data_IF_880838162997
#
_entry.id   IF_880838162997
#
_cell.length_a   1.000
_cell.length_b   1.000
_cell.length_c   1.000
_cell.angle_alpha   90.00
_cell.angle_beta   90.00
_cell.angle_gamma   90.00
#
_symmetry.space_group_name_H-M   'P 1'
#
loop_
_entity.id
_entity.type
_entity.pdbx_description
1 polymer ?
#
# COMPACT_ATOMS: atom_id res chain seq x y z
N UNK A 1 -23.26 -19.52 -13.22
CA UNK A 1 -22.49 -18.74 -13.80
C UNK A 1 -22.18 -17.69 -12.70
N UNK A 2 -22.85 -17.31 -11.23
CA UNK A 2 -22.03 -16.76 -10.73
C UNK A 2 -20.41 -16.94 -10.08
N UNK A 3 -21.20 -18.38 -9.56
CA UNK A 3 -19.56 -19.19 -9.03
C UNK A 3 -18.53 -19.28 -10.09
N UNK A 4 -18.44 -19.01 -11.64
CA UNK A 4 -17.45 -19.00 -12.61
C UNK A 4 -17.33 -17.76 -12.95
N UNK A 5 -17.83 -16.93 -12.81
CA UNK A 5 -17.57 -15.07 -12.61
C UNK A 5 -16.81 -15.07 -11.37
N UNK A 6 -17.04 -15.19 -10.08
CA UNK A 6 -16.45 -14.92 -9.04
C UNK A 6 -14.50 -15.52 -8.91
N UNK A 7 -14.86 -17.32 -9.51
CA UNK A 7 -13.56 -17.79 -10.07
C UNK A 7 -12.58 -16.78 -10.81
N UNK A 8 -13.21 -16.61 -12.01
CA UNK A 8 -12.53 -15.37 -12.88
C UNK A 8 -12.19 -14.35 -11.93
N UNK A 9 -12.27 -13.92 -11.16
CA UNK A 9 -12.43 -12.39 -10.63
C UNK A 9 -11.08 -13.04 -9.82
N UNK A 10 -10.95 -14.08 -8.95
CA UNK A 10 -9.66 -14.15 -8.29
C UNK A 10 -8.22 -15.07 -9.36
N UNK A 11 -8.89 -15.56 -10.06
CA UNK A 11 -7.54 -16.07 -10.77
C UNK A 11 -7.05 -14.58 -12.07
N UNK A 12 -7.64 -13.71 -11.92
CA UNK A 12 -7.54 -12.43 -12.35
C UNK A 12 -6.70 -12.11 -11.19
N UNK A 13 -7.61 -11.29 -10.05
CA UNK A 13 -6.62 -11.28 -9.26
C UNK A 13 -5.04 -11.87 -8.80
N UNK A 14 -5.21 -13.11 -9.19
CA UNK A 14 -3.82 -14.32 -8.32
C UNK A 14 -3.24 -13.83 -9.84
N UNK A 15 -3.32 -13.89 -11.13
CA UNK A 15 -2.60 -13.51 -12.24
C UNK A 15 -1.43 -12.10 -11.97
N UNK A 16 -2.60 -11.37 -11.73
CA UNK A 16 -2.07 -9.85 -11.26
C UNK A 16 -1.21 -9.68 -10.29
N UNK A 17 -1.23 -10.25 -9.26
CA UNK A 17 -0.14 -10.29 -8.06
C UNK A 17 0.59 -10.77 -8.31
N UNK A 18 0.85 -11.83 -9.15
CA UNK A 18 1.85 -13.00 -10.14
C UNK A 18 3.07 -11.92 -10.45
N UNK A 19 2.31 -11.36 -11.63
CA UNK A 19 3.16 -10.67 -12.48
C UNK A 19 3.67 -9.20 -11.76
N UNK A 20 2.88 -8.71 -10.69
CA UNK A 20 3.51 -7.84 -10.12
C UNK A 20 4.37 -8.49 -9.45
N UNK A 21 4.20 -9.52 -8.42
CA UNK A 21 5.67 -9.71 -7.81
C UNK A 21 7.12 -10.46 -8.72
N UNK A 22 6.77 -10.58 -9.55
CA UNK A 22 7.71 -10.95 -10.88
C UNK A 22 8.29 -9.66 -11.52
N UNK A 23 7.71 -8.92 -11.67
CA UNK A 23 7.91 -7.73 -12.54
C UNK A 23 8.79 -6.89 -11.43
N UNK A 24 8.58 -6.86 -9.95
CA UNK A 24 9.26 -6.24 -9.14
C UNK A 24 10.56 -7.03 -8.86
N UNK A 25 10.76 -8.20 -8.68
CA UNK A 25 11.73 -9.08 -8.60
C UNK A 25 12.88 -8.46 -10.02
N UNK A 26 12.32 -8.87 -11.25
CA UNK A 26 13.34 -8.38 -12.23
C UNK A 26 13.57 -6.87 -12.08
N UNK A 27 13.00 -5.53 -11.51
CA UNK A 27 13.40 -4.29 -11.45
C UNK A 27 14.61 -4.52 -10.19
N UNK A 28 14.70 -5.52 -10.04
CA UNK A 28 16.35 -5.75 -8.89
C UNK A 28 17.70 -5.42 -9.78
N UNK A 29 17.45 -6.02 -11.18
CA UNK A 29 18.35 -6.21 -12.22
C UNK A 29 18.65 -5.12 -12.62
N UNK A 30 19.35 -4.01 -13.13
CA UNK A 30 19.25 -3.27 -14.05
C UNK A 30 19.15 -3.83 -15.45
N UNK A 31 19.82 -5.10 -16.11
CA UNK A 31 19.68 -5.79 -17.37
C UNK A 31 18.08 -6.27 -17.62
N UNK A 32 17.29 -6.24 -16.15
CA UNK A 32 15.82 -6.85 -16.66
C UNK A 32 14.91 -6.00 -16.45
N UNK A 33 15.31 -4.62 -15.56
CA UNK A 33 14.69 -3.33 -14.61
C UNK A 33 13.06 -3.03 -15.82
N UNK A 34 13.50 -3.21 -17.11
CA UNK A 34 12.57 -2.27 -17.94
C UNK A 34 11.54 -3.57 -18.17
N UNK A 35 12.13 -4.99 -18.86
CA UNK A 35 11.07 -5.65 -18.68
C UNK A 35 10.50 -5.56 -17.65
N UNK A 36 10.86 -5.93 -16.18
CA UNK A 36 9.98 -6.07 -15.08
C UNK A 36 9.31 -4.90 -14.74
N UNK A 37 9.35 -3.61 -15.52
CA UNK A 37 8.45 -2.30 -14.87
C UNK A 37 7.22 -2.66 -16.29
N UNK A 38 7.44 -3.31 -17.35
CA UNK A 38 6.26 -3.68 -17.96
C UNK A 38 5.41 -4.68 -17.30
N UNK A 39 5.90 -5.78 -16.93
CA UNK A 39 5.01 -6.84 -16.47
C UNK A 39 4.65 -6.25 -15.15
N UNK A 40 5.34 -5.80 -14.33
CA UNK A 40 4.35 -4.56 -13.36
C UNK A 40 3.14 -4.25 -13.34
N UNK A 41 3.46 -3.43 -14.54
CA UNK A 41 2.49 -2.29 -15.26
C UNK A 41 1.45 -2.93 -15.57
N UNK A 42 1.47 -4.33 -16.28
CA UNK A 42 0.62 -5.16 -17.31
C UNK A 42 -0.54 -5.79 -16.06
N UNK A 43 0.30 -6.41 -15.05
CA UNK A 43 -0.15 -6.84 -13.87
C UNK A 43 -1.59 -5.36 -13.07
N UNK A 44 -0.90 -4.71 -12.78
CA UNK A 44 -1.68 -3.63 -12.05
C UNK A 44 -3.22 -3.14 -13.07
N UNK A 45 -2.44 -3.14 -14.46
CA UNK A 45 -3.69 -2.61 -15.15
C UNK A 45 -4.42 -4.01 -15.60
N UNK A 46 -4.20 -5.50 -15.26
CA UNK A 46 -5.34 -6.19 -14.93
C UNK A 46 -6.05 -6.03 -13.80
N UNK A 47 -5.49 -5.93 -12.60
CA UNK A 47 -6.01 -5.64 -11.56
C UNK A 47 -7.33 -4.55 -11.35
N UNK A 48 -6.49 -3.15 -11.88
CA UNK A 48 -7.86 -2.36 -12.29
C UNK A 48 -8.86 -2.53 -13.23
N UNK A 49 -8.77 -2.81 -14.53
CA UNK A 49 -9.56 -3.99 -15.41
C UNK A 49 -10.48 -4.27 -14.64
N UNK A 50 -9.94 -5.36 -13.61
CA UNK A 50 -10.82 -6.54 -13.06
C UNK A 50 -11.97 -5.73 -12.03
N UNK A 51 -10.98 -4.39 -11.26
CA UNK A 51 -12.02 -3.80 -10.03
C UNK A 51 -13.02 -3.01 -10.19
N UNK A 52 -12.99 -2.62 -11.72
CA UNK A 52 -13.51 -1.24 -12.09
C UNK A 52 -15.05 -2.22 -13.01
N UNK A 53 -14.51 -3.45 -13.81
CA UNK A 53 -15.34 -4.33 -14.27
C UNK A 53 -16.26 -5.15 -13.64
N UNK A 54 -16.19 -5.45 -12.46
CA UNK A 54 -16.42 -6.19 -11.32
C UNK A 54 -17.36 -5.65 -9.72
N UNK A 55 -16.68 -4.59 -9.98
CA UNK A 55 -16.95 -3.55 -8.81
C UNK A 55 -18.83 -3.10 -8.96
N UNK A 56 -19.64 -3.61 -8.05
CA UNK A 56 -21.28 -3.39 -7.87
C UNK A 56 -21.22 -2.11 -7.66
N UNK A 57 -20.93 -1.92 -6.74
CA UNK A 57 -21.48 -0.17 -6.00
C UNK A 57 -19.90 1.18 -6.42
N UNK A 58 -18.96 0.88 -7.05
CA UNK A 58 -18.38 1.48 -7.16
C UNK A 58 -18.20 2.94 -7.95
N UNK A 59 -18.57 4.25 -7.33
CA UNK A 59 -18.82 5.73 -8.09
C UNK A 59 -17.58 5.73 -9.42
N UNK A 60 -17.80 5.29 -10.34
CA UNK A 60 -16.89 5.07 -11.78
C UNK A 60 -17.10 6.53 -12.17
N UNK A 61 -17.73 7.54 -11.75
CA UNK A 61 -17.59 8.88 -11.98
C UNK A 61 -16.16 9.29 -11.45
N UNK A 62 -16.08 9.30 -10.30
CA UNK A 62 -15.21 9.42 -9.01
C UNK A 62 -14.00 8.72 -9.24
N UNK A 63 -13.95 7.84 -9.57
CA UNK A 63 -12.61 6.72 -10.07
C UNK A 63 -12.31 7.44 -11.32
N UNK A 64 -12.80 7.83 -12.31
CA UNK A 64 -12.75 8.23 -13.21
C UNK A 64 -11.65 9.74 -13.61
N UNK A 65 -12.51 10.42 -12.42
CA UNK A 65 -11.61 11.67 -11.83
C UNK A 65 -10.13 11.48 -11.46
N UNK A 66 -10.24 10.40 -10.46
CA UNK A 66 -9.39 10.07 -9.58
C UNK A 66 -8.40 9.82 -10.61
N UNK A 67 -8.62 9.05 -11.53
CA UNK A 67 -7.61 7.97 -12.59
C UNK A 67 -6.64 9.18 -13.45
N UNK A 68 -7.64 10.31 -13.58
CA UNK A 68 -7.28 11.34 -14.58
C UNK A 68 -5.89 12.18 -14.03
N UNK A 69 -6.64 12.74 -12.24
CA UNK A 69 -5.41 13.79 -11.74
C UNK A 69 -4.18 12.58 -11.13
N UNK A 70 -4.51 11.55 -11.50
CA UNK A 70 -3.50 10.61 -10.73
C UNK A 70 -2.46 10.43 -11.66
N UNK A 71 -2.95 9.89 -12.61
CA UNK A 71 -2.13 9.80 -14.37
C UNK A 71 -1.45 11.54 -14.96
N UNK A 72 -2.16 12.23 -14.45
CA UNK A 72 -1.63 13.91 -15.25
C UNK A 72 -0.32 13.78 -13.93
N UNK A 73 -0.52 14.00 -12.98
CA UNK A 73 0.46 14.34 -12.17
C UNK A 73 1.85 13.02 -11.97
N UNK A 74 1.36 11.81 -12.08
CA UNK A 74 2.39 11.04 -12.06
C UNK A 74 3.13 11.40 -13.34
N UNK A 75 2.29 11.31 -14.61
CA UNK A 75 3.16 11.39 -15.91
C UNK A 75 4.28 12.81 -15.53
N UNK A 76 3.38 14.17 -15.61
CA UNK A 76 4.28 15.02 -15.31
C UNK A 76 5.09 14.86 -14.23
N UNK A 77 5.50 14.58 -13.29
CA UNK A 77 6.99 14.51 -12.34
C UNK A 77 7.77 13.24 -13.06
N UNK A 78 7.41 12.43 -13.43
CA UNK A 78 7.97 11.20 -14.23
C UNK A 78 8.65 11.67 -15.75
N UNK A 79 8.01 12.67 -16.18
CA UNK A 79 8.63 13.09 -17.51
C UNK A 79 9.51 14.31 -17.15
N UNK A 80 9.36 14.85 -16.18
CA UNK A 80 10.75 16.13 -15.98
C UNK A 80 11.39 15.88 -14.26
N UNK A 81 11.66 14.48 -13.86
CA UNK A 81 12.50 14.43 -12.84
C UNK A 81 14.05 14.18 -13.73
N UNK A 82 14.85 14.87 -13.18
CA UNK A 82 16.24 13.85 -13.58
C UNK A 82 16.66 12.33 -13.25
N UNK A 83 17.42 12.00 -13.83
CA UNK A 83 18.00 10.75 -13.37
C UNK A 83 18.48 11.03 -11.81
N UNK A 84 19.16 11.45 -11.00
CA UNK A 84 20.06 11.67 -10.57
C UNK A 84 18.73 12.06 -9.02
N UNK A 85 17.93 11.99 -9.29
CA UNK A 85 16.41 12.57 -8.40
C UNK A 85 15.36 11.46 -8.70
N UNK A 86 15.33 10.26 -9.28
CA UNK A 86 14.95 9.24 -9.69
C UNK A 86 14.36 8.17 -7.99
N UNK A 87 15.61 8.20 -7.62
CA UNK A 87 15.42 7.75 -5.98
C UNK A 87 14.27 8.15 -5.22
N UNK A 88 14.66 10.04 -5.23
CA UNK A 88 13.39 10.40 -4.62
C UNK A 88 11.88 10.68 -4.94
N UNK A 89 11.81 10.57 -6.26
CA UNK A 89 10.64 10.29 -6.69
C UNK A 89 9.74 8.48 -6.50
N UNK A 90 10.72 7.42 -6.63
CA UNK A 90 9.57 6.52 -6.28
C UNK A 90 9.83 6.40 -4.87
N UNK A 91 10.74 6.96 -3.82
CA UNK A 91 9.91 7.32 -2.84
C UNK A 91 8.56 7.93 -2.40
N UNK A 92 8.50 9.17 -2.86
CA UNK A 92 7.19 9.81 -2.85
C UNK A 92 6.27 8.75 -3.24
N UNK A 93 6.10 8.17 -4.39
CA UNK A 93 4.97 7.33 -5.04
C UNK A 93 4.76 6.03 -4.70
N UNK A 94 5.95 5.49 -4.04
CA UNK A 94 6.19 4.39 -2.91
C UNK A 94 4.81 5.19 -1.40
N UNK A 95 5.39 6.44 -1.20
CA UNK A 95 4.16 6.48 0.38
C UNK A 95 2.96 7.16 -0.16
N UNK A 96 2.64 7.47 -1.23
CA UNK A 96 1.95 7.59 -2.08
C UNK A 96 0.62 6.23 -1.89
N UNK A 97 1.74 5.14 -2.02
CA UNK A 97 0.83 3.73 -2.61
C UNK A 97 0.51 3.36 -1.26
N UNK A 98 1.61 3.47 -0.20
CA UNK A 98 1.36 2.95 1.11
C UNK A 98 0.32 3.69 1.72
N UNK A 99 0.01 4.96 1.50
CA UNK A 99 -1.36 5.86 2.17
C UNK A 99 -2.41 5.14 1.15
N UNK A 100 -2.75 5.14 0.04
CA UNK A 100 -4.03 4.80 -0.62
C UNK A 100 -4.18 3.64 -0.05
N UNK A 101 -3.46 2.53 0.19
CA UNK A 101 -3.19 1.31 0.58
C UNK A 101 -4.29 1.05 2.21
N UNK A 102 -3.65 2.17 3.22
CA UNK A 102 -4.17 2.57 4.36
C UNK A 102 -5.70 3.31 4.28
N UNK A 103 -5.88 4.10 3.36
CA UNK A 103 -6.87 4.84 3.41
C UNK A 103 -8.17 3.87 3.02
N UNK A 104 -7.61 2.90 1.60
CA UNK A 104 -8.66 1.61 1.26
C UNK A 104 -9.20 1.17 2.06
N UNK A 105 -8.17 0.25 3.74
CA UNK A 105 -8.43 -0.47 4.12
C UNK A 105 -9.10 0.37 5.39
N UNK A 106 -8.43 1.11 5.52
CA UNK A 106 -9.96 2.48 6.66
C UNK A 106 -11.18 1.99 6.55
N UNK A 107 -11.54 2.96 5.11
CA UNK A 107 -12.88 3.02 4.48
C UNK A 107 -13.35 1.21 4.81
N UNK A 108 -12.51 0.68 4.19
CA UNK A 108 -13.35 -1.18 4.42
C UNK A 108 -13.69 -1.35 5.91
N UNK A 109 -12.59 -0.66 6.63
CA UNK A 109 -13.25 -1.17 8.38
C UNK A 109 -14.60 -0.26 8.87
N UNK A 110 -14.37 0.78 8.17
CA UNK A 110 -15.59 2.05 8.65
C UNK A 110 -17.03 1.42 8.00
N UNK A 111 -16.93 0.40 6.88
CA UNK A 111 -18.12 0.25 6.14
C UNK A 111 -18.60 -1.66 6.93
N UNK A 112 -17.76 -2.42 7.71
CA UNK A 112 -18.31 -3.53 7.90
C UNK A 112 -17.69 -4.10 9.18
N UNK A 113 -16.47 -3.27 9.91
CA UNK A 113 -15.92 -3.56 10.77
C UNK A 113 -16.49 -4.61 11.47
N UNK A 114 -17.58 -4.29 12.96
CA UNK A 114 -18.07 -5.05 13.65
C UNK A 114 -18.38 -6.39 12.90
N UNK A 115 -18.86 -6.36 11.59
CA UNK A 115 -19.90 -7.51 11.27
C UNK A 115 -18.79 -8.76 9.69
N UNK A 116 -17.57 -8.07 10.10
CA UNK A 116 -16.85 -8.84 9.36
C UNK A 116 -16.04 -10.10 9.77
N UNK A 117 -15.77 -11.09 8.33
CA UNK A 117 -14.99 -12.32 8.99
C UNK A 117 -13.55 -11.20 9.66
N UNK A 118 -13.33 -12.98 10.37
CA UNK A 118 -11.33 -12.68 11.44
C UNK A 118 -11.18 -12.32 9.69
N UNK A 119 -10.53 -13.40 9.09
CA UNK A 119 -9.58 -12.95 8.03
C UNK A 119 -9.47 -11.53 6.78
N UNK A 120 -10.54 -10.84 6.89
CA UNK A 120 -10.67 -9.60 6.47
C UNK A 120 -10.54 -9.18 7.45
N UNK A 121 -10.92 -8.60 9.09
CA UNK A 121 -10.37 -7.74 9.74
C UNK A 121 -8.76 -7.94 9.58
N UNK A 122 -8.02 -9.43 10.02
CA UNK A 122 -6.41 -9.29 9.62
C UNK A 122 -6.18 -8.89 8.19
N UNK A 123 -6.46 -8.75 7.39
CA UNK A 123 -6.26 -8.12 6.34
C UNK A 123 -6.51 -7.02 5.92
N UNK A 124 -7.33 -5.65 6.33
CA UNK A 124 -7.60 -4.75 6.76
C UNK A 124 -6.47 -4.21 8.04
N UNK A 125 -6.25 -4.86 9.22
CA UNK A 125 -5.58 -4.05 10.09
C UNK A 125 -3.95 -4.46 9.55
N UNK A 126 -3.21 -5.54 8.98
CA UNK A 126 -2.37 -5.55 8.33
C UNK A 126 -1.98 -4.42 6.79
N UNK A 127 -3.05 -4.39 6.40
CA UNK A 127 -3.27 -3.40 5.18
C UNK A 127 -2.50 -1.54 5.51
N UNK A 128 -3.64 -1.62 7.18
CA UNK A 128 -3.47 0.01 7.69
C UNK A 128 -1.57 -0.06 7.92
N UNK A 129 -1.45 -0.88 9.11
CA UNK A 129 -0.02 -1.29 9.62
C UNK A 129 0.90 -0.94 8.36
N UNK A 130 1.01 -1.84 7.42
CA UNK A 130 1.80 -1.79 6.41
C UNK A 130 1.77 -0.28 5.61
N UNK A 131 0.52 -0.30 5.28
CA UNK A 131 -0.02 1.30 4.33
C UNK A 131 0.46 2.63 5.16
N UNK A 132 0.86 2.74 6.37
CA UNK A 132 0.84 3.41 7.16
C UNK A 132 2.40 3.39 7.54
N UNK A 133 3.20 2.90 7.68
CA UNK A 133 4.67 2.63 7.47
C UNK A 133 5.12 2.54 6.43
N UNK A 134 4.68 2.25 5.47
CA UNK A 134 5.17 2.61 4.14
C UNK A 134 4.82 3.80 3.68
N UNK A 135 3.78 4.63 4.06
CA UNK A 135 3.91 5.94 3.97
C UNK A 135 5.21 7.38 4.60
N UNK A 136 4.70 6.67 6.35
CA UNK A 136 5.82 7.47 7.13
C UNK A 136 7.04 7.43 6.54
N UNK A 137 7.32 6.26 6.30
CA UNK A 137 9.13 5.74 6.34
C UNK A 137 9.37 6.13 4.65
N UNK A 138 8.38 6.39 3.55
CA UNK A 138 9.19 6.40 2.66
C UNK A 138 8.58 8.41 2.27
N UNK A 139 8.44 9.21 3.30
CA UNK A 139 8.15 10.44 2.98
C UNK A 139 9.66 10.81 3.94
N UNK A 140 10.17 10.04 5.11
CA UNK A 140 11.29 9.98 5.72
C UNK A 140 12.85 9.74 4.68
N UNK A 141 12.38 9.12 3.96
CA UNK A 141 13.20 8.66 2.99
C UNK A 141 13.44 9.60 1.65
N UNK A 142 12.74 9.78 1.19
CA UNK A 142 12.46 10.97 0.73
C UNK A 142 13.15 12.15 0.90
N UNK A 143 12.79 13.04 2.59
CA UNK A 143 13.61 13.69 3.06
C UNK A 143 15.10 13.56 3.50
N UNK A 144 15.57 11.95 3.23
CA UNK A 144 16.89 12.15 3.59
C UNK A 144 17.83 12.27 2.20
N UNK A 145 17.29 11.87 1.21
CA UNK A 145 17.37 11.38 -0.10
C UNK A 145 17.16 13.18 -0.82
N UNK A 146 16.82 14.12 -0.31
CA UNK A 146 16.64 15.63 -0.43
C UNK A 146 17.95 16.32 0.08
N UNK A 147 18.26 15.72 1.14
CA UNK A 147 19.36 16.19 2.09
C UNK A 147 18.50 17.46 3.11
N UNK A 148 16.98 17.57 3.25
CA UNK A 148 16.04 17.64 4.60
C UNK A 148 16.13 17.28 5.74
N UNK A 149 17.12 15.84 6.06
CA UNK A 149 16.68 15.16 6.96
C UNK A 149 18.14 14.49 7.14
N UNK A 150 19.02 14.37 7.97
CA UNK A 150 20.07 14.04 8.12
C UNK A 150 20.45 12.75 7.38
N UNK A 151 20.88 12.24 6.65
CA UNK A 151 21.25 11.01 5.92
C UNK A 151 21.82 9.92 7.29
N UNK A 152 22.37 10.36 8.40
CA UNK A 152 23.37 9.69 9.51
C UNK A 152 22.08 8.66 9.82
N UNK A 153 22.27 7.38 10.56
CA UNK A 153 21.50 6.86 11.07
C UNK A 153 21.47 7.28 12.99
N UNK A 154 20.23 7.12 13.31
CA UNK A 154 19.98 7.70 14.81
C UNK A 154 19.98 6.43 15.78
N UNK A 155 21.19 6.57 16.35
CA UNK A 155 21.63 5.27 17.33
C UNK A 155 21.92 6.14 18.41
N UNK A 156 21.09 5.52 19.46
CA UNK A 156 21.19 5.56 21.33
C UNK A 156 20.82 4.75 22.13
N UNK A 157 21.13 4.53 23.09
CA UNK A 157 22.04 3.46 23.91
C UNK A 157 20.08 3.29 24.36
N UNK A 158 20.09 1.49 24.05
CA UNK A 158 18.52 0.82 24.56
C UNK A 158 17.72 0.70 23.09
N UNK A 159 18.15 1.28 22.31
CA UNK A 159 17.50 1.47 20.99
C UNK A 159 16.51 -0.28 20.85
N UNK A 160 17.77 -1.57 20.52
CA UNK A 160 16.91 -2.53 20.58
C UNK A 160 15.81 -3.29 21.17
N UNK A 161 16.05 -2.51 22.15
CA UNK A 161 15.01 -2.90 23.73
C UNK A 161 13.93 -2.34 23.02
N UNK A 162 13.60 -0.41 23.13
CA UNK A 162 12.85 0.36 22.66
C UNK A 162 11.67 -0.13 21.11
N UNK A 163 12.59 -0.27 20.66
CA UNK A 163 11.89 -1.06 19.74
C UNK A 163 11.34 -2.52 19.17
N UNK A 164 12.00 -3.37 20.63
CA UNK A 164 11.24 -4.43 20.73
C UNK A 164 9.68 -4.28 21.52
N UNK A 165 9.56 -3.55 22.19
CA UNK A 165 8.31 -3.33 22.97
C UNK A 165 7.27 -2.26 21.92
N UNK A 166 7.95 -1.69 20.61
CA UNK A 166 6.87 -1.19 20.23
C UNK A 166 6.72 -2.45 19.13
N UNK A 167 7.14 -3.47 18.84
CA UNK A 167 6.71 -4.40 17.89
C UNK A 167 5.55 -5.22 19.21
N UNK A 168 6.30 -5.04 19.78
CA UNK A 168 5.03 -6.07 21.15
C UNK A 168 3.84 -5.25 21.03
N UNK A 169 3.98 -3.85 21.39
CA UNK A 169 2.77 -2.91 21.39
C UNK A 169 1.79 -2.97 20.28
N UNK A 170 2.42 -2.94 18.71
CA UNK A 170 1.94 -3.23 17.68
C UNK A 170 1.70 -4.48 17.41
N UNK A 171 1.80 -5.60 17.95
CA UNK A 171 0.59 -7.01 17.70
C UNK A 171 -0.12 -7.05 18.94
N UNK A 172 0.08 -6.33 20.07
CA UNK A 172 -1.08 -6.56 21.13
C UNK A 172 -2.32 -5.69 20.85
N UNK A 173 -2.07 -4.64 20.39
CA UNK A 173 -2.89 -3.72 19.49
C UNK A 173 -4.02 -4.15 18.70
N UNK A 174 -3.11 -4.86 17.54
CA UNK A 174 -3.60 -5.50 16.34
C UNK A 174 -4.12 -6.51 16.82
N UNK A 175 -3.67 -7.48 17.71
CA UNK A 175 -4.70 -8.23 18.40
C UNK A 175 -5.73 -7.75 18.80
N UNK A 176 -5.79 -6.71 19.59
CA UNK A 176 -7.24 -6.39 20.34
C UNK A 176 -8.26 -5.83 18.96
N UNK A 177 -7.38 -5.15 18.07
CA UNK A 177 -8.56 -4.50 16.83
C UNK A 177 -9.46 -5.87 16.17
N UNK A 178 -8.52 -7.36 15.84
CA UNK A 178 -9.06 -8.45 15.61
C UNK A 178 -9.86 -8.88 16.40
N UNK A 179 -9.75 -8.92 18.09
CA UNK A 179 -10.46 -9.78 18.50
C UNK A 179 -11.79 -8.84 19.12
N UNK A 180 -11.80 -7.42 18.92
CA UNK A 180 -13.14 -6.63 19.37
C UNK A 180 -13.03 -5.39 18.25
N UNK A 181 -13.54 -5.90 17.22
CA UNK A 181 -13.78 -4.74 15.84
C UNK A 181 -14.82 -3.88 16.14
N UNK A 182 -15.64 -3.70 17.10
CA UNK A 182 -16.49 -3.00 17.41
C UNK A 182 -15.95 -1.64 18.22
N UNK A 183 -15.09 -1.67 18.85
CA UNK A 183 -14.33 -1.04 19.24
C UNK A 183 -13.17 0.09 18.05
N UNK A 184 -13.73 0.68 18.15
CA UNK A 184 -12.55 1.51 17.34
C UNK A 184 -11.87 2.37 17.72
N UNK A 185 -11.27 2.32 18.89
CA UNK A 185 -10.39 3.03 19.42
C UNK A 185 -9.02 1.89 19.01
N UNK A 186 -8.76 1.10 19.48
CA UNK A 186 -8.09 0.49 18.79
C UNK A 186 -7.52 0.07 18.03
N UNK A 187 -8.74 0.10 16.58
CA UNK A 187 -8.48 0.75 14.95
C UNK A 187 -7.17 1.46 14.75
N UNK A 188 -7.82 2.63 15.72
CA UNK A 188 -7.13 4.12 15.54
C UNK A 188 -5.75 4.21 16.12
N UNK A 189 -5.11 3.23 17.15
CA UNK A 189 -4.20 3.09 18.16
C UNK A 189 -3.49 2.02 16.64
N UNK A 190 -3.93 1.38 16.09
CA UNK A 190 -3.03 0.74 14.84
C UNK A 190 -2.59 1.56 13.60
N UNK A 191 -3.85 2.71 13.30
CA UNK A 191 -3.52 3.88 12.29
C UNK A 191 -2.24 4.88 13.07
N UNK A 192 -2.44 5.17 14.26
CA UNK A 192 -1.77 6.12 14.57
C UNK A 192 -0.24 5.62 14.82
N UNK A 193 0.22 4.40 15.32
CA UNK A 193 1.70 3.99 15.72
C UNK A 193 2.03 3.62 14.35
N UNK A 194 1.40 3.01 13.21
CA UNK A 194 2.23 3.37 11.77
C UNK A 194 2.62 4.36 11.11
#
# INVERSE_FOLDING_TARGET
>A
KEIILENLIDIAYLVSAIAFIYGLKMLSHPRTARNGNIIASAGMLIAIITTVYLGTNLDMKMIGIAMIIGSVIGAFFAIRVEMTQMPQLVAIFNGFGGGASALVATSEFFKHGSNSPIPLIISITLSVLVGTLTFTGSFIAFGKLKGIVSGQPITYPGQNIFNGIIVIAVVLVSYLTISNPADFIYFYIVLGIG
#
